data_IF_262076468088
#
_entry.id   IF_262076468088
#
_cell.length_a   1.000
_cell.length_b   1.000
_cell.length_c   1.000
_cell.angle_alpha   90.00
_cell.angle_beta   90.00
_cell.angle_gamma   90.00
#
_symmetry.space_group_name_H-M   'P 1'
#
loop_
_entity.id
_entity.type
_entity.pdbx_description
1 polymer ?
#
# COMPACT_ATOMS: atom_id res chain seq x y z
N UNK A 1 -11.77 -9.52 11.89
CA UNK A 1 -12.33 -7.87 11.64
C UNK A 1 -11.96 -7.13 12.29
N UNK A 2 -12.21 -7.07 13.85
CA UNK A 2 -12.09 -6.74 14.64
C UNK A 2 -10.45 -6.34 15.11
N UNK A 3 -9.68 -7.34 14.69
CA UNK A 3 -8.23 -7.02 14.87
C UNK A 3 -7.46 -5.86 13.83
N UNK A 4 -8.06 -6.54 12.86
CA UNK A 4 -7.59 -5.32 11.45
C UNK A 4 -8.00 -4.46 11.80
N UNK A 5 -8.96 -4.16 12.06
CA UNK A 5 -9.50 -2.54 12.60
C UNK A 5 -8.60 -1.66 13.51
N UNK A 6 -8.00 -2.44 14.58
CA UNK A 6 -7.03 -1.87 15.64
C UNK A 6 -5.55 -1.67 14.95
N UNK A 7 -4.59 -2.70 13.65
CA UNK A 7 -3.42 -1.81 13.63
C UNK A 7 -3.16 -0.78 12.81
N UNK A 8 -4.78 -0.23 12.10
CA UNK A 8 -4.82 0.76 10.98
C UNK A 8 -5.25 1.85 11.88
N UNK A 9 -4.55 3.03 11.82
CA UNK A 9 -4.82 4.32 12.51
C UNK A 9 -4.78 5.11 11.30
N UNK A 10 -5.54 6.36 11.01
CA UNK A 10 -6.08 7.54 9.43
C UNK A 10 -4.58 7.62 9.20
N UNK A 11 -3.86 8.20 9.16
CA UNK A 11 -2.68 8.10 8.94
C UNK A 11 -2.01 6.66 7.87
N UNK A 12 -2.25 5.46 8.48
CA UNK A 12 -1.10 4.22 7.93
C UNK A 12 -2.54 4.21 7.03
N UNK A 13 -3.74 4.30 7.01
CA UNK A 13 -4.66 3.90 5.86
C UNK A 13 -4.60 5.10 4.39
N UNK A 14 -4.25 6.30 4.92
CA UNK A 14 -4.30 7.22 3.96
C UNK A 14 -2.83 6.76 3.23
N UNK A 15 -1.79 6.67 3.85
CA UNK A 15 -0.13 5.83 3.26
C UNK A 15 -0.61 4.74 2.56
N UNK A 16 -1.23 3.72 2.93
CA UNK A 16 -1.67 2.87 2.42
C UNK A 16 -2.64 2.90 0.67
N UNK A 17 -3.47 3.48 1.24
CA UNK A 17 -4.29 3.96 -0.11
C UNK A 17 -3.38 4.75 -1.12
N UNK A 18 -2.70 5.27 -0.78
CA UNK A 18 -1.69 6.36 -1.87
C UNK A 18 -0.72 5.72 -2.50
N UNK A 19 -0.20 4.49 -1.56
CA UNK A 19 0.81 3.33 -2.16
C UNK A 19 0.11 2.88 -3.21
N UNK A 20 -1.26 2.08 -3.06
CA UNK A 20 -1.71 1.88 -4.39
C UNK A 20 -2.22 2.06 -5.29
N UNK A 21 -2.70 3.41 -4.96
CA UNK A 21 -3.16 4.53 -6.12
C UNK A 21 -1.37 4.76 -7.30
N UNK A 22 -0.23 4.97 -6.55
CA UNK A 22 0.75 4.77 -7.40
C UNK A 22 1.27 3.81 -7.82
N UNK A 23 0.95 2.26 -7.53
CA UNK A 23 0.83 0.98 -8.20
C UNK A 23 0.02 1.09 -9.54
N UNK A 24 -1.47 1.08 -9.19
CA UNK A 24 -1.81 1.26 -10.30
C UNK A 24 -1.72 1.97 -11.36
N UNK A 25 -1.30 3.51 -11.31
CA UNK A 25 -0.86 4.06 -12.22
C UNK A 25 0.34 3.86 -13.12
N UNK A 26 1.30 2.95 -12.32
CA UNK A 26 2.69 2.26 -12.65
C UNK A 26 1.83 0.96 -13.77
N UNK A 27 1.15 0.05 -13.24
CA UNK A 27 0.70 -0.78 -13.80
C UNK A 27 0.26 -0.32 -15.17
N UNK A 28 -0.80 0.31 -14.86
CA UNK A 28 -1.69 1.28 -16.10
C UNK A 28 -0.73 1.68 -16.87
N UNK A 29 0.41 2.46 -16.94
CA UNK A 29 0.89 3.18 -17.52
C UNK A 29 1.99 2.84 -18.09
N UNK A 30 1.98 1.94 -17.95
CA UNK A 30 3.28 1.03 -18.66
C UNK A 30 4.54 0.89 -18.17
N UNK A 31 4.76 1.29 -16.28
CA UNK A 31 6.04 1.45 -16.02
C UNK A 31 6.83 0.19 -16.21
N UNK A 32 8.03 0.72 -16.37
CA UNK A 32 9.26 -0.30 -16.48
C UNK A 32 9.21 -1.97 -16.07
N UNK A 33 8.36 -2.30 -14.80
CA UNK A 33 8.65 -3.58 -14.67
C UNK A 33 7.28 -3.32 -13.92
N UNK A 34 5.59 -4.00 -14.00
CA UNK A 34 4.88 -4.31 -13.09
C UNK A 34 4.89 -4.70 -12.11
N UNK A 35 5.50 -5.81 -11.48
CA UNK A 35 6.34 -6.94 -10.74
C UNK A 35 6.98 -5.86 -9.69
N UNK A 36 7.71 -5.54 -9.76
CA UNK A 36 8.04 -4.51 -9.09
C UNK A 36 7.29 -3.36 -8.28
N UNK A 37 6.68 -2.50 -9.02
CA UNK A 37 5.35 -1.86 -8.76
C UNK A 37 4.80 -2.41 -7.23
N UNK A 38 4.16 -3.56 -7.71
CA UNK A 38 3.23 -4.41 -7.04
C UNK A 38 3.86 -5.05 -5.53
N UNK A 39 5.19 -5.35 -5.81
CA UNK A 39 6.08 -5.75 -4.91
C UNK A 39 6.47 -4.48 -3.78
N UNK A 40 6.81 -3.02 -4.64
CA UNK A 40 7.22 -1.90 -3.37
C UNK A 40 5.75 -1.43 -3.08
N UNK A 41 4.23 -1.81 -3.70
CA UNK A 41 2.98 -1.43 -2.67
C UNK A 41 2.97 -2.28 -2.10
N UNK A 42 3.05 -3.19 -2.06
CA UNK A 42 2.96 -4.43 -0.84
C UNK A 42 3.98 -3.75 0.42
N UNK A 43 5.24 -3.84 0.22
CA UNK A 43 5.89 -3.55 1.04
C UNK A 43 5.70 -2.19 2.17
N UNK A 44 4.71 -1.13 1.34
CA UNK A 44 4.46 -0.05 1.40
C UNK A 44 3.36 0.03 2.67
N UNK A 45 2.77 -1.15 1.84
CA UNK A 45 1.41 -1.13 2.92
C UNK A 45 1.17 -2.17 4.01
N UNK A 46 2.26 -3.09 3.54
CA UNK A 46 2.36 -3.75 5.21
C UNK A 46 3.34 -2.65 6.00
N UNK A 47 4.22 -1.83 5.99
CA UNK A 47 4.92 -1.03 6.56
C UNK A 47 4.00 -0.07 7.27
N UNK A 48 2.74 0.44 6.72
CA UNK A 48 1.74 1.43 6.81
C UNK A 48 1.06 0.64 7.69
N UNK A 49 0.83 -0.49 7.94
CA UNK A 49 0.19 -0.90 9.23
C UNK A 49 0.74 -1.01 10.40
N UNK A 50 0.31 -0.10 11.25
CA UNK A 50 1.18 0.17 12.58
C UNK A 50 0.54 -1.23 13.75
N UNK A 51 1.81 -1.50 14.10
CA UNK A 51 1.90 -2.68 15.62
C UNK A 51 1.85 -1.58 16.90
N UNK A 52 0.46 -1.25 16.91
CA UNK A 52 0.33 -1.15 18.45
C UNK A 52 0.73 -1.67 19.40
#
# INVERSE_FOLDING_TARGET
>A
MRSQLRDWDQAGLARALTAVARADVEVKGGGADPAYALERMVLQVAAARGHH
#
